data_IF_707224497335
#
_entry.id   IF_707224497335
#
_cell.length_a   1.000
_cell.length_b   1.000
_cell.length_c   1.000
_cell.angle_alpha   90.00
_cell.angle_beta   90.00
_cell.angle_gamma   90.00
#
_symmetry.space_group_name_H-M   'P 1'
#
loop_
_entity.id
_entity.type
_entity.pdbx_description
1 polymer ?
#
# COMPACT_ATOMS: atom_id res chain seq x y z
N UNK A 1 -22.21 0.75 -11.50
CA UNK A 1 -20.50 0.52 -12.32
C UNK A 1 -19.23 -0.46 -11.97
N UNK A 2 -18.91 -0.32 -13.29
CA UNK A 2 -17.73 -1.19 -13.51
C UNK A 2 -16.79 -0.80 -12.57
N UNK A 3 -16.17 -0.52 -11.29
CA UNK A 3 -15.58 0.24 -10.37
C UNK A 3 -14.30 -0.52 -10.73
N UNK A 4 -13.71 -1.68 -11.53
CA UNK A 4 -12.57 -2.33 -10.88
C UNK A 4 -11.71 -2.15 -12.14
N UNK A 5 -11.78 -1.19 -12.83
CA UNK A 5 -10.71 -1.61 -14.60
C UNK A 5 -9.56 -0.41 -13.62
N UNK A 6 -8.57 -1.02 -14.17
CA UNK A 6 -6.86 -0.53 -14.02
C UNK A 6 -7.33 1.36 -14.40
N UNK A 7 -7.55 1.81 -15.25
CA UNK A 7 -8.02 3.22 -16.17
C UNK A 7 -9.14 3.55 -15.32
N UNK A 8 -9.47 3.28 -14.39
CA UNK A 8 -10.77 3.80 -13.72
C UNK A 8 -10.44 5.44 -13.06
N UNK A 9 -11.23 6.51 -13.66
CA UNK A 9 -10.67 7.79 -12.97
C UNK A 9 -10.53 7.71 -11.42
N UNK A 10 -11.07 7.04 -11.07
CA UNK A 10 -11.16 6.79 -9.72
C UNK A 10 -9.94 5.95 -8.82
N UNK A 11 -9.69 5.75 -9.82
CA UNK A 11 -8.04 5.05 -9.20
C UNK A 11 -6.73 6.24 -9.89
N UNK A 12 -7.14 7.41 -9.49
CA UNK A 12 -6.09 8.85 -9.77
C UNK A 12 -5.90 9.15 -8.38
N UNK A 13 -4.67 9.30 -8.09
CA UNK A 13 -4.15 9.91 -6.51
C UNK A 13 -5.10 11.08 -5.60
N UNK A 14 -5.37 12.28 -7.76
CA UNK A 14 -6.13 13.38 -7.23
C UNK A 14 -7.32 13.11 -8.13
N UNK A 15 -8.31 12.42 -7.49
CA UNK A 15 -9.62 12.51 -8.14
C UNK A 15 -9.75 14.05 -8.21
N UNK A 16 -11.22 14.18 -9.22
CA UNK A 16 -11.78 15.18 -9.32
C UNK A 16 -13.08 14.89 -9.17
N UNK A 17 -14.27 15.56 -8.19
CA UNK A 17 -15.45 14.97 -8.09
C UNK A 17 -16.25 16.08 -8.60
N UNK A 18 -17.03 15.78 -9.33
CA UNK A 18 -17.72 16.46 -10.19
C UNK A 18 -18.68 16.67 -9.57
N UNK A 19 -19.74 18.07 -9.33
CA UNK A 19 -21.05 18.62 -8.50
C UNK A 19 -21.91 17.55 -8.68
N UNK A 20 -22.66 17.21 -7.76
CA UNK A 20 -23.54 16.30 -7.56
C UNK A 20 -23.46 14.64 -7.73
N UNK A 21 -21.67 14.54 -7.79
CA UNK A 21 -21.29 13.52 -7.37
C UNK A 21 -21.17 12.95 -5.35
N UNK A 22 -21.76 11.96 -5.03
CA UNK A 22 -22.00 11.93 -3.76
C UNK A 22 -20.43 11.30 -3.59
N UNK A 23 -19.70 12.07 -2.74
CA UNK A 23 -18.40 11.79 -1.91
C UNK A 23 -17.84 10.24 -1.46
N UNK A 24 -19.43 9.62 -1.21
CA UNK A 24 -19.05 8.10 -0.42
C UNK A 24 -18.78 7.47 -1.66
N UNK A 25 -19.65 7.34 -2.90
CA UNK A 25 -19.88 6.68 -4.25
C UNK A 25 -18.22 6.26 -4.93
N UNK A 26 -17.40 7.44 -4.31
CA UNK A 26 -16.05 7.61 -4.98
C UNK A 26 -14.76 6.76 -4.28
N UNK A 27 -15.29 6.13 -3.04
CA UNK A 27 -14.43 5.71 -1.84
C UNK A 27 -13.79 4.28 -2.21
N UNK A 28 -12.52 4.73 -2.29
CA UNK A 28 -11.89 3.20 -2.66
C UNK A 28 -10.32 3.40 -1.87
N UNK A 29 -9.58 1.93 -2.41
CA UNK A 29 -8.32 2.25 -1.09
C UNK A 29 -7.20 3.28 -1.95
N UNK A 30 -7.53 3.33 -3.28
CA UNK A 30 -6.46 4.38 -4.09
C UNK A 30 -5.81 5.02 -3.46
N UNK A 31 -6.48 6.12 -2.77
CA UNK A 31 -5.79 7.73 -2.19
C UNK A 31 -4.52 7.13 -0.99
N UNK A 32 -5.04 5.65 -0.62
CA UNK A 32 -3.81 5.43 0.60
C UNK A 32 -3.34 4.59 0.40
N UNK A 33 -3.13 3.58 -0.97
CA UNK A 33 -1.76 2.82 -1.04
C UNK A 33 -1.20 3.71 -2.03
N UNK A 34 -1.77 4.32 -2.84
CA UNK A 34 -1.05 4.86 -4.15
C UNK A 34 -0.08 6.33 -3.49
N UNK A 35 -0.99 6.94 -2.30
CA UNK A 35 -0.34 8.31 -1.38
C UNK A 35 1.01 7.95 -0.85
N UNK A 36 0.80 6.08 -0.19
CA UNK A 36 1.48 5.83 0.40
C UNK A 36 2.86 5.43 -0.42
N UNK A 37 2.75 5.08 -1.21
CA UNK A 37 3.66 4.78 -2.55
C UNK A 37 4.40 6.07 -2.94
N UNK A 38 3.71 7.11 -3.14
CA UNK A 38 4.32 8.48 -3.39
C UNK A 38 4.66 9.06 -2.76
N UNK A 39 4.51 8.86 -1.07
CA UNK A 39 5.55 10.01 -0.08
C UNK A 39 6.62 8.91 0.05
N UNK A 40 6.82 7.27 0.23
CA UNK A 40 7.50 6.70 0.13
C UNK A 40 8.28 6.59 -0.99
N UNK A 41 8.20 7.06 -2.52
CA UNK A 41 9.17 7.57 -3.52
C UNK A 41 9.41 8.92 -3.09
N UNK A 42 8.75 9.95 -2.33
CA UNK A 42 9.88 11.54 -1.97
C UNK A 42 10.85 10.93 -1.06
N UNK A 43 10.19 9.87 0.14
CA UNK A 43 11.27 9.56 1.23
C UNK A 43 12.26 8.84 0.54
N UNK A 44 12.27 7.59 -0.76
CA UNK A 44 13.57 7.55 -1.30
C UNK A 44 14.56 8.29 -2.17
N UNK A 45 13.80 9.48 -2.77
CA UNK A 45 14.85 10.99 -3.58
C UNK A 45 15.38 11.05 -2.40
N UNK A 46 15.09 11.47 -1.08
CA UNK A 46 15.74 12.11 -0.45
C UNK A 46 16.89 11.44 0.06
N UNK A 47 16.76 9.51 0.32
CA UNK A 47 17.72 8.93 0.08
C UNK A 47 18.42 8.84 1.82
N UNK A 48 17.48 9.48 2.95
CA UNK A 48 17.75 9.54 4.07
C UNK A 48 16.64 9.80 4.90
N UNK A 49 16.38 8.83 5.94
CA UNK A 49 14.78 8.99 6.76
C UNK A 49 14.94 10.21 7.88
N UNK A 50 15.93 10.59 8.29
CA UNK A 50 16.28 11.32 9.49
C UNK A 50 16.04 12.44 8.46
N UNK A 51 16.32 12.60 7.25
CA UNK A 51 16.26 14.32 6.40
C UNK A 51 15.05 14.59 6.01
N UNK A 52 14.21 13.16 5.75
CA UNK A 52 12.25 13.16 5.46
C UNK A 52 11.76 13.35 7.04
N UNK A 53 12.12 13.06 7.83
CA UNK A 53 11.32 13.02 9.39
C UNK A 53 11.45 14.60 9.36
N UNK A 54 12.24 15.39 9.30
CA UNK A 54 12.49 16.78 9.65
C UNK A 54 11.96 17.59 8.66
N UNK A 55 11.97 17.20 7.42
CA UNK A 55 11.22 17.40 6.31
C UNK A 55 9.63 17.39 6.72
N UNK A 56 8.78 16.53 7.29
CA UNK A 56 7.74 15.73 7.51
C UNK A 56 7.24 17.11 8.88
N UNK A 57 8.01 17.43 9.54
CA UNK A 57 7.90 18.04 10.71
C UNK A 57 7.56 19.44 10.42
N UNK A 58 8.93 20.00 9.37
CA UNK A 58 8.46 21.23 8.87
C UNK A 58 7.37 21.21 8.06
N UNK A 59 6.68 20.18 7.30
CA UNK A 59 5.45 20.70 6.61
C UNK A 59 4.16 20.57 7.81
N UNK A 60 4.01 20.08 9.10
CA UNK A 60 2.95 19.97 9.48
C UNK A 60 3.52 21.35 10.25
N UNK A 61 4.41 22.24 10.47
CA UNK A 61 4.61 23.00 11.43
C UNK A 61 4.04 24.46 10.36
N UNK A 62 4.55 24.06 9.31
CA UNK A 62 3.91 25.51 8.30
C UNK A 62 2.62 25.56 7.66
N UNK A 63 1.66 24.27 7.66
CA UNK A 63 0.36 24.17 7.34
C UNK A 63 -0.54 24.15 8.25
N UNK A 64 -0.11 23.82 9.60
CA UNK A 64 -0.97 23.44 10.86
C UNK A 64 -2.00 24.85 10.76
N UNK A 65 -3.20 24.35 10.64
CA UNK A 65 -4.56 25.16 10.72
C UNK A 65 -4.96 25.78 9.20
N UNK A 66 -4.14 24.79 8.75
CA UNK A 66 -4.54 25.78 6.60
C UNK A 66 -4.96 24.78 6.46
N UNK A 67 -5.92 25.07 5.03
CA UNK A 67 -6.42 24.19 4.27
C UNK A 67 -5.15 24.04 3.05
N UNK A 68 -4.97 22.80 2.49
CA UNK A 68 -3.94 22.81 1.65
C UNK A 68 -4.33 21.96 0.31
N UNK A 69 -3.54 22.20 -1.25
CA UNK A 69 -3.68 21.38 -2.10
C UNK A 69 -2.71 20.37 -2.22
N UNK A 70 -2.61 19.36 -2.65
CA UNK A 70 -1.35 18.77 -3.58
C UNK A 70 -0.48 18.93 -3.77
N UNK A 71 -0.39 20.27 -4.75
CA UNK A 71 0.57 21.09 -5.11
C UNK A 71 1.44 22.00 -4.10
N UNK A 72 0.84 22.62 -2.85
CA UNK A 72 1.34 23.30 -2.24
C UNK A 72 2.26 22.36 -1.50
N UNK A 73 2.05 20.91 -1.45
CA UNK A 73 2.74 20.47 -0.73
C UNK A 73 4.31 19.99 -1.46
N UNK A 74 3.49 19.97 -2.50
CA UNK A 74 4.79 19.59 -3.54
C UNK A 74 5.71 20.54 -3.68
N UNK A 75 5.60 21.87 -3.99
CA UNK A 75 6.40 22.89 -4.17
C UNK A 75 7.07 23.11 -2.44
N UNK A 76 6.35 23.27 -1.55
CA UNK A 76 6.99 23.09 -0.16
C UNK A 76 8.26 21.66 -0.49
N UNK A 77 7.97 21.05 -0.67
CA UNK A 77 9.25 19.45 -0.63
C UNK A 77 10.31 20.04 -1.39
N UNK A 78 10.07 20.48 -3.01
CA UNK A 78 11.34 20.90 -3.56
C UNK A 78 11.60 22.43 -2.96
N UNK A 79 11.11 22.92 -2.43
CA UNK A 79 11.82 24.42 -1.96
C UNK A 79 12.82 23.73 -0.59
N UNK A 80 12.05 22.91 0.52
CA UNK A 80 12.93 22.35 1.12
C UNK A 80 14.54 21.44 0.80
N UNK A 81 13.97 20.66 -0.24
CA UNK A 81 15.26 19.91 -0.69
C UNK A 81 15.68 20.52 -2.14
N UNK A 82 16.46 21.97 -1.71
CA UNK A 82 17.21 22.45 -3.45
C UNK A 82 17.55 21.82 -4.22
N UNK A 83 18.52 20.65 -3.83
CA UNK A 83 19.21 19.94 -4.43
C UNK A 83 18.34 18.68 -5.46
N UNK A 84 17.44 18.39 -4.49
CA UNK A 84 15.83 17.28 -5.32
C UNK A 84 15.33 18.54 -6.86
N UNK A 85 15.34 20.14 -6.62
CA UNK A 85 14.67 20.88 -7.20
C UNK A 85 15.49 21.26 -8.69
N UNK A 86 16.50 21.49 -8.36
CA UNK A 86 18.04 21.30 -9.16
C UNK A 86 18.02 20.71 -10.45
N UNK A 87 17.81 19.25 -9.49
CA UNK A 87 17.83 17.86 -10.51
C UNK A 87 16.41 17.54 -11.12
N UNK A 88 15.53 18.79 -10.81
CA UNK A 88 14.03 18.48 -11.57
C UNK A 88 13.18 16.95 -11.56
N UNK A 89 13.37 16.71 -10.28
CA UNK A 89 12.79 15.09 -9.61
C UNK A 89 11.54 15.03 -9.84
N UNK A 90 10.63 16.32 -9.76
CA UNK A 90 9.31 16.43 -10.66
C UNK A 90 8.84 16.19 -11.70
N UNK A 91 10.16 15.82 -12.92
CA UNK A 91 9.98 16.07 -14.29
C UNK A 91 10.73 14.60 -14.96
N UNK A 92 11.18 13.52 -14.02
CA UNK A 92 11.57 12.48 -14.61
C UNK A 92 11.00 11.74 -15.17
N UNK A 93 11.27 11.35 -16.57
CA UNK A 93 10.06 10.69 -17.71
C UNK A 93 9.73 9.41 -16.68
N UNK A 94 8.31 8.97 -16.82
CA UNK A 94 7.92 8.22 -16.13
C UNK A 94 7.57 8.20 -14.67
N UNK A 95 8.01 9.11 -14.06
CA UNK A 95 7.83 9.37 -12.52
C UNK A 95 7.30 10.85 -12.49
N UNK A 96 7.23 10.95 -13.00
CA UNK A 96 6.64 12.61 -13.06
C UNK A 96 5.38 12.82 -12.20
N UNK A 97 5.63 14.30 -11.03
CA UNK A 97 4.67 14.38 -10.11
C UNK A 97 3.33 14.30 -10.42
N UNK A 98 2.84 14.76 -11.76
CA UNK A 98 1.61 15.16 -11.67
C UNK A 98 1.27 13.71 -13.02
N UNK A 99 2.05 13.03 -13.37
CA UNK A 99 1.46 11.31 -13.38
C UNK A 99 1.13 10.77 -12.41
N UNK A 100 1.89 11.16 -11.11
CA UNK A 100 1.11 10.22 -10.31
C UNK A 100 0.38 10.65 -9.20
N UNK A 101 -0.31 12.31 -9.67
CA UNK A 101 -1.45 12.56 -9.34
C UNK A 101 -3.03 12.40 -10.10
N UNK A 102 -2.54 12.35 -11.41
CA UNK A 102 -3.37 12.52 -12.42
C UNK A 102 -3.81 10.95 -13.14
N UNK A 103 -2.72 10.52 -13.09
CA UNK A 103 -2.76 8.91 -14.16
C UNK A 103 -2.97 7.83 -13.36
N UNK A 104 -4.61 6.93 -14.05
CA UNK A 104 -4.66 5.84 -13.20
C UNK A 104 -3.97 5.12 -12.94
N UNK A 105 -4.47 3.48 -12.43
CA UNK A 105 -3.21 2.11 -12.56
C UNK A 105 -2.31 2.61 -11.71
N UNK A 106 -1.31 1.38 -11.28
CA UNK A 106 -0.50 1.29 -10.43
C UNK A 106 0.59 2.10 -10.76
N UNK A 107 0.90 1.95 -9.28
CA UNK A 107 1.97 3.35 -9.17
C UNK A 107 3.16 3.06 -9.48
N UNK A 108 3.98 4.02 -10.43
CA UNK A 108 5.20 4.07 -11.20
C UNK A 108 6.58 3.66 -10.17
N UNK A 109 6.12 3.44 -8.56
CA UNK A 109 7.48 2.63 -8.00
C UNK A 109 6.64 2.42 -7.00
N UNK A 110 7.37 1.14 -6.14
CA UNK A 110 6.96 0.75 -4.95
C UNK A 110 7.64 0.55 -3.90
N UNK A 111 7.86 0.39 -2.75
CA UNK A 111 8.65 0.72 -1.40
C UNK A 111 9.18 -0.64 -1.89
N UNK A 112 10.57 -1.14 -1.04
CA UNK A 112 10.85 -2.42 -0.32
C UNK A 112 10.31 -2.59 0.61
N UNK A 113 9.03 -3.63 0.37
CA UNK A 113 8.56 -4.36 1.75
C UNK A 113 9.17 -5.63 2.56
N UNK A 114 10.42 -5.46 1.42
CA UNK A 114 10.82 -7.09 3.06
C UNK A 114 11.65 -6.43 3.93
N UNK A 115 11.75 -5.83 4.53
CA UNK A 115 11.65 -5.70 6.39
C UNK A 115 10.33 -6.60 6.94
N UNK A 116 9.32 -6.33 6.00
CA UNK A 116 8.05 -6.84 6.67
C UNK A 116 7.79 -8.32 6.68
N UNK A 117 8.67 -8.99 5.39
CA UNK A 117 8.85 -10.17 5.43
C UNK A 117 9.31 -11.56 6.48
N UNK A 118 9.99 -11.09 7.71
CA UNK A 118 9.67 -11.99 8.96
C UNK A 118 8.45 -12.18 9.54
N UNK A 119 7.86 -10.99 9.20
CA UNK A 119 6.10 -11.30 10.25
C UNK A 119 5.13 -11.68 9.03
N UNK A 120 5.28 -11.89 7.74
CA UNK A 120 4.33 -12.15 6.54
C UNK A 120 4.67 -13.15 6.39
N UNK A 121 6.08 -14.01 5.97
CA UNK A 121 6.43 -15.40 5.00
C UNK A 121 5.74 -16.22 6.19
N UNK A 122 5.43 -16.21 7.46
CA UNK A 122 5.02 -17.56 8.27
C UNK A 122 3.54 -18.16 7.58
N UNK A 123 3.22 -17.10 7.71
CA UNK A 123 1.52 -17.07 6.97
C UNK A 123 1.99 -17.38 5.61
N UNK A 124 2.52 -16.49 4.69
CA UNK A 124 2.23 -16.72 3.21
C UNK A 124 2.72 -18.34 3.36
N UNK A 125 3.72 -19.31 4.44
CA UNK A 125 4.36 -20.88 3.78
C UNK A 125 3.33 -21.07 4.03
N UNK A 126 2.60 -21.10 5.86
CA UNK A 126 1.28 -21.82 6.14
C UNK A 126 0.54 -21.89 4.69
N UNK A 127 0.21 -20.70 4.35
CA UNK A 127 -1.22 -20.41 3.25
C UNK A 127 -0.53 -21.34 2.39
N UNK A 128 0.36 -21.91 1.47
CA UNK A 128 0.80 -22.26 0.96
C UNK A 128 0.68 -24.26 0.91
N UNK A 129 1.31 -24.23 2.20
CA UNK A 129 0.42 -25.63 2.69
C UNK A 129 -0.52 -26.22 2.92
N UNK A 130 -1.55 -24.86 2.96
CA UNK A 130 -2.79 -25.46 2.67
C UNK A 130 -3.22 -26.01 1.52
N UNK A 131 -3.06 -25.38 0.06
CA UNK A 131 -3.25 -25.44 -1.04
C UNK A 131 -2.32 -26.61 -1.75
N UNK A 132 -1.74 -27.81 -1.34
CA UNK A 132 -0.97 -28.60 -1.83
C UNK A 132 -1.93 -29.21 -2.12
N UNK A 133 -1.95 -30.53 -3.15
CA UNK A 133 -2.70 -31.83 -3.37
C UNK A 133 -2.77 -32.77 -1.74
N UNK A 134 -1.73 -32.79 -1.42
CA UNK A 134 -1.65 -33.80 -0.32
C UNK A 134 -1.03 -32.57 1.07
N UNK A 135 -2.03 -33.04 2.11
CA UNK A 135 -1.94 -32.19 3.34
C UNK A 135 -0.86 -32.64 4.14
N UNK A 136 0.52 -31.58 3.99
CA UNK A 136 1.21 -32.36 4.94
C UNK A 136 1.05 -31.89 7.13
N UNK A 137 0.49 -32.41 7.52
CA UNK A 137 -0.52 -31.88 9.06
C UNK A 137 0.93 -31.93 9.77
N UNK A 138 1.88 -32.70 9.63
CA UNK A 138 2.90 -32.23 10.75
C UNK A 138 3.53 -30.95 10.75
N UNK A 139 3.94 -30.34 9.17
CA UNK A 139 4.18 -29.42 9.11
C UNK A 139 3.17 -28.25 9.30
N UNK A 140 1.61 -28.32 9.38
CA UNK A 140 1.14 -27.34 9.66
C UNK A 140 0.98 -27.65 10.86
N UNK A 141 0.95 -28.35 11.87
CA UNK A 141 0.93 -28.72 13.32
C UNK A 141 1.81 -27.75 13.71
N UNK A 142 3.58 -28.17 12.99
CA UNK A 142 4.44 -26.88 13.06
C UNK A 142 4.59 -25.59 13.33
N UNK A 143 3.71 -24.89 12.28
CA UNK A 143 3.50 -23.28 12.59
C UNK A 143 2.67 -23.21 13.90
N UNK A 144 3.26 -22.48 14.92
CA UNK A 144 2.77 -22.26 16.29
C UNK A 144 2.03 -21.04 15.45
N UNK A 145 0.41 -21.49 14.94
CA UNK A 145 -0.24 -20.10 15.15
C UNK A 145 -0.55 -19.26 16.27
N UNK A 146 -0.96 -20.01 17.44
CA UNK A 146 -0.97 -19.33 18.27
C UNK A 146 -0.44 -18.24 19.21
N UNK A 147 0.93 -18.23 18.59
CA UNK A 147 2.35 -17.43 18.78
C UNK A 147 2.06 -16.08 17.76
N UNK A 148 1.11 -15.95 17.09
CA UNK A 148 1.01 -14.99 15.86
C UNK A 148 0.31 -14.01 16.76
N UNK A 149 0.52 -12.64 15.65
CA UNK A 149 -0.47 -11.51 16.50
C UNK A 149 -1.23 -11.60 15.27
N UNK A 150 -2.49 -10.92 15.62
CA UNK A 150 -3.55 -10.92 14.53
C UNK A 150 -3.69 -10.55 13.83
N UNK A 151 -2.84 -9.27 13.54
CA UNK A 151 -2.64 -9.10 11.70
C UNK A 151 -1.88 -10.12 11.00
N UNK A 152 -1.39 -10.93 11.64
CA UNK A 152 -0.32 -12.17 10.75
C UNK A 152 -1.23 -13.24 10.40
N UNK A 153 -2.54 -13.29 11.34
CA UNK A 153 -3.75 -14.39 11.57
C UNK A 153 -4.29 -13.57 9.95
N UNK A 154 -5.07 -11.91 10.25
CA UNK A 154 -5.53 -11.69 9.17
C UNK A 154 -5.02 -11.83 7.91
N UNK A 155 -3.66 -11.41 7.70
CA UNK A 155 -2.85 -11.75 6.45
C UNK A 155 -2.54 -13.40 6.01
N UNK A 156 -2.70 -13.76 6.88
CA UNK A 156 -2.74 -16.00 6.74
C UNK A 156 -4.39 -15.74 6.14
N UNK A 157 -5.04 -15.33 6.62
CA UNK A 157 -6.49 -15.74 6.13
C UNK A 157 -6.93 -15.30 4.67
N UNK A 158 -6.66 -13.73 4.71
CA UNK A 158 -6.62 -12.92 3.31
C UNK A 158 -5.81 -13.97 2.42
N UNK A 159 -4.74 -14.07 2.67
CA UNK A 159 -3.68 -15.46 1.05
C UNK A 159 -4.34 -16.56 1.20
N UNK A 160 -5.53 -17.32 1.83
CA UNK A 160 -6.25 -18.43 1.74
C UNK A 160 -7.55 -18.21 1.27
N UNK A 161 -7.92 -16.86 1.32
CA UNK A 161 -9.15 -16.37 0.27
C UNK A 161 -8.83 -16.27 -1.26
N UNK A 162 -7.21 -15.18 -0.98
CA UNK A 162 -6.65 -15.73 -2.48
C UNK A 162 -6.74 -16.30 -3.48
N UNK A 163 -6.48 -17.81 -2.98
CA UNK A 163 -6.05 -19.60 -2.97
C UNK A 163 -7.51 -20.16 -3.29
N UNK A 164 -8.69 -19.80 -2.59
CA UNK A 164 -10.16 -20.06 -3.03
C UNK A 164 -10.45 -20.50 -4.19
N UNK A 165 -10.98 -21.61 -4.89
CA UNK A 165 -11.18 -22.47 -3.92
C UNK A 165 -10.23 -22.99 -3.10
N UNK A 166 -10.48 -23.81 -2.37
CA UNK A 166 -9.53 -24.49 -1.42
C UNK A 166 -9.87 -26.24 -2.22
N UNK A 167 -8.91 -27.48 -2.36
CA UNK A 167 -9.17 -28.37 -2.74
C UNK A 167 -10.71 -29.18 -0.77
N UNK A 168 -11.15 -29.92 -1.73
CA UNK A 168 -12.14 -30.69 -0.93
C UNK A 168 -11.91 -31.42 0.50
N UNK A 169 -12.87 -30.91 1.26
CA UNK A 169 -12.83 -31.30 2.82
C UNK A 169 -11.63 -30.37 3.86
N UNK A 170 -10.97 -29.07 3.03
CA UNK A 170 -9.83 -28.77 3.80
C UNK A 170 -9.93 -27.17 4.62
N UNK A 171 -11.87 -27.08 3.82
CA UNK A 171 -12.39 -26.05 4.55
C UNK A 171 -12.93 -26.16 6.27
N UNK A 172 -12.83 -27.41 6.96
CA UNK A 172 -13.46 -27.27 8.50
C UNK A 172 -12.15 -27.81 9.30
N UNK A 173 -10.67 -27.76 8.60
CA UNK A 173 -9.80 -27.75 9.22
C UNK A 173 -8.87 -26.31 9.38
N UNK A 174 -9.20 -25.56 8.50
CA UNK A 174 -8.82 -24.34 8.79
C UNK A 174 -9.36 -23.35 9.79
N UNK A 175 -10.85 -23.77 9.93
CA UNK A 175 -11.67 -23.28 11.10
C UNK A 175 -11.77 -23.49 12.56
N UNK A 176 -11.21 -24.87 12.59
CA UNK A 176 -10.49 -25.93 13.59
C UNK A 176 -9.13 -25.53 14.47
N UNK A 177 -8.36 -25.12 13.37
CA UNK A 177 -6.76 -24.43 13.38
C UNK A 177 -6.73 -22.86 14.24
N UNK A 178 -7.86 -22.21 13.75
CA UNK A 178 -7.49 -21.02 14.08
C UNK A 178 -8.48 -20.64 15.31
N UNK A 179 -9.45 -21.80 16.07
CA UNK A 179 -10.16 -21.32 17.27
C UNK A 179 -9.30 -22.17 18.26
#
# INVERSE_FOLDING_TARGET
MDITGEENPLNKLRVKIEPGVDPDDTYNETPYEKGFCFVSYLAHLVGDQDQFDKFLKAYVDEFKFQSILADDFLEFYLEYFPELKKKRVDSIPGFEFDRWLNTPGWPPYLPDLSPGDSLMKPAENLAQLWVTEELNMPAIEAVAISSWKTYQLIYFLDKILQKSPLPPGKNKWVISSIC
#
